data_IF_878521006702
#
_entry.id   IF_878521006702
#
_cell.length_a   1.000
_cell.length_b   1.000
_cell.length_c   1.000
_cell.angle_alpha   90.00
_cell.angle_beta   90.00
_cell.angle_gamma   90.00
#
_symmetry.space_group_name_H-M   'P 1'
#
loop_
_entity.id
_entity.type
_entity.pdbx_description
1 polymer ?
#
# COMPACT_ATOMS: atom_id res chain seq x y z
N UNK A 1 3.36 21.35 -12.49
CA UNK A 1 3.51 20.24 -11.54
C UNK A 1 3.16 18.74 -12.13
N UNK A 2 3.71 17.78 -10.73
CA UNK A 2 4.35 16.37 -11.17
C UNK A 2 2.95 15.64 -11.66
N UNK A 3 2.94 14.28 -12.11
CA UNK A 3 1.34 13.76 -12.03
C UNK A 3 1.23 13.15 -10.97
N UNK A 4 0.25 12.82 -10.04
CA UNK A 4 -0.24 11.81 -9.34
C UNK A 4 0.60 10.72 -9.19
N UNK A 5 0.35 10.07 -10.62
CA UNK A 5 1.28 8.61 -10.51
C UNK A 5 2.72 8.87 -11.01
N UNK A 6 3.16 9.37 -10.72
CA UNK A 6 4.32 10.08 -11.02
C UNK A 6 5.18 10.26 -9.57
N UNK A 7 4.47 10.53 -8.50
CA UNK A 7 4.71 10.86 -6.76
C UNK A 7 4.62 9.60 -6.01
N UNK A 8 6.00 8.99 -6.10
CA UNK A 8 5.85 7.39 -5.37
C UNK A 8 6.58 7.78 -3.43
N UNK A 9 5.47 7.15 -3.18
CA UNK A 9 5.79 6.95 -1.56
C UNK A 9 5.56 5.68 -1.19
N UNK A 10 6.95 5.43 0.08
CA UNK A 10 7.01 4.42 1.34
C UNK A 10 5.27 4.66 2.00
N UNK A 11 4.30 3.00 1.99
CA UNK A 11 3.76 3.37 3.14
C UNK A 11 4.05 2.13 4.16
N UNK A 12 4.05 2.78 5.72
CA UNK A 12 4.04 1.67 6.52
C UNK A 12 2.90 1.30 6.69
N UNK A 13 2.70 -0.25 7.17
CA UNK A 13 1.75 -0.46 7.98
C UNK A 13 1.84 -2.18 8.99
N UNK A 14 1.37 -2.47 9.66
CA UNK A 14 1.91 -3.36 11.01
C UNK A 14 1.73 -4.62 10.53
N UNK A 15 3.07 -5.00 9.76
CA UNK A 15 3.76 -6.42 9.04
C UNK A 15 3.89 -7.40 10.29
N UNK A 16 3.36 -8.61 10.04
CA UNK A 16 3.65 -9.94 10.79
C UNK A 16 3.90 -11.02 10.13
N UNK A 17 3.41 -11.59 8.98
CA UNK A 17 3.83 -12.53 8.34
C UNK A 17 4.87 -12.65 7.37
N UNK A 18 4.84 -10.79 6.63
CA UNK A 18 6.03 -10.98 5.64
C UNK A 18 5.29 -11.20 4.21
N UNK A 19 4.50 -12.32 3.76
CA UNK A 19 4.26 -13.37 2.99
C UNK A 19 2.60 -13.25 2.49
N UNK A 20 2.05 -12.19 3.08
CA UNK A 20 0.43 -12.14 2.61
C UNK A 20 -0.49 -13.50 3.50
N UNK A 21 0.23 -13.72 3.97
CA UNK A 21 -0.65 -14.76 4.19
C UNK A 21 -2.04 -14.26 5.54
N UNK A 22 -1.16 -13.64 6.89
CA UNK A 22 -1.59 -13.09 7.75
C UNK A 22 -3.13 -11.73 7.45
N UNK A 23 -3.04 -10.95 6.57
CA UNK A 23 -4.17 -10.09 5.87
C UNK A 23 -3.38 -8.59 7.11
N UNK A 24 -2.52 -8.73 7.80
CA UNK A 24 -2.31 -7.38 8.82
C UNK A 24 -1.61 -6.09 7.94
N UNK A 25 -0.79 -6.53 6.88
CA UNK A 25 -0.58 -5.97 5.88
C UNK A 25 -1.13 -5.08 4.60
N UNK A 26 -2.70 -5.46 4.83
CA UNK A 26 -3.68 -4.88 3.67
C UNK A 26 -4.30 -3.58 3.56
N UNK A 27 -4.11 -3.22 2.58
CA UNK A 27 -4.29 -1.71 1.78
C UNK A 27 -5.39 -1.77 0.96
N UNK A 28 -6.37 -1.68 1.04
CA UNK A 28 -7.22 -1.90 -0.13
C UNK A 28 -7.32 -3.20 -0.15
N UNK A 29 -7.24 -3.52 -1.80
CA UNK A 29 -7.04 -4.80 -2.18
C UNK A 29 -5.68 -5.45 -2.10
N UNK A 30 -4.80 -4.49 -1.77
CA UNK A 30 -3.66 -4.71 -2.41
C UNK A 30 -2.71 -5.26 -0.68
N UNK A 31 -1.27 -5.78 -0.87
CA UNK A 31 -0.73 -6.35 0.65
C UNK A 31 0.88 -4.97 0.53
N UNK A 32 0.81 -4.42 1.42
CA UNK A 32 2.31 -3.46 1.64
C UNK A 32 3.47 -4.62 1.42
N UNK A 33 2.94 -5.86 2.21
CA UNK A 33 4.45 -6.92 2.24
C UNK A 33 4.47 -7.66 0.67
N UNK A 34 3.57 -7.94 -0.29
CA UNK A 34 4.11 -8.60 -1.11
C UNK A 34 3.71 -7.16 -2.87
N UNK A 35 2.65 -6.39 -2.42
CA UNK A 35 2.45 -5.43 -3.31
C UNK A 35 3.97 -3.80 -3.43
N UNK A 36 3.98 -3.99 -2.22
CA UNK A 36 4.54 -2.70 -1.45
C UNK A 36 5.74 -3.03 -1.62
N UNK A 37 6.81 -1.77 -0.53
CA UNK A 37 5.96 -0.73 0.47
C UNK A 37 5.89 0.74 -0.63
N UNK A 38 6.40 0.70 -1.83
CA UNK A 38 6.15 1.50 -2.66
C UNK A 38 5.02 1.79 -3.72
N UNK A 39 4.43 2.94 -3.41
CA UNK A 39 2.94 3.50 -4.19
C UNK A 39 3.22 4.39 -4.69
N UNK A 40 1.81 4.49 -5.75
CA UNK A 40 2.02 5.88 -6.58
C UNK A 40 1.13 6.82 -5.70
N UNK A 41 0.96 8.22 -5.53
CA UNK A 41 0.38 8.81 -4.65
C UNK A 41 -1.06 9.11 -5.29
N UNK A 42 -1.30 8.72 -6.44
CA UNK A 42 -2.60 7.95 -6.69
C UNK A 42 -3.37 6.71 -6.30
N UNK A 43 -2.50 6.13 -6.14
CA UNK A 43 -2.53 4.40 -4.90
C UNK A 43 -3.36 4.93 -3.66
N UNK A 44 -2.68 5.73 -3.18
CA UNK A 44 -2.95 5.99 -1.58
C UNK A 44 -3.61 6.92 -1.42
N UNK A 45 -4.87 7.29 -2.44
CA UNK A 45 -6.07 8.46 -2.25
C UNK A 45 -7.10 7.36 -2.87
N UNK A 46 -7.02 6.23 -3.20
CA UNK A 46 -8.25 5.51 -3.93
C UNK A 46 -8.09 4.37 -3.58
N UNK A 47 -7.20 3.66 -3.09
CA UNK A 47 -7.10 2.02 -2.01
C UNK A 47 -7.71 2.72 -1.04
N UNK A 48 -8.91 1.99 -0.78
CA UNK A 48 -9.98 2.22 0.47
C UNK A 48 -8.86 1.79 1.51
N UNK A 49 -9.12 2.42 2.94
CA UNK A 49 -9.00 1.97 4.15
C UNK A 49 -9.95 0.96 4.29
N UNK A 50 -9.77 -0.37 4.50
CA UNK A 50 -10.67 -1.22 5.40
C UNK A 50 -10.34 -1.53 7.02
N UNK A 51 -11.00 -1.61 7.64
CA UNK A 51 -11.16 -1.41 8.89
C UNK A 51 -11.02 -3.24 9.75
#
# INVERSE_FOLDING_TARGET
GYSKRSIYMSLERRMECGLGKCGHCVVGHKYTCIDGPIFTYWDAINLPEIF
#
